data_IF_265500722034
#
_entry.id   IF_265500722034
#
_cell.length_a   1.000
_cell.length_b   1.000
_cell.length_c   1.000
_cell.angle_alpha   90.00
_cell.angle_beta   90.00
_cell.angle_gamma   90.00
#
_symmetry.space_group_name_H-M   'P 1'
#
loop_
_entity.id
_entity.type
_entity.pdbx_description
1 polymer ?
#
# COMPACT_ATOMS: atom_id res chain seq x y z
N UNK A 1 14.69 -24.28 -17.51
CA UNK A 1 13.61 -24.18 -16.57
C UNK A 1 12.69 -24.20 -16.57
N UNK A 2 11.71 -25.66 -16.57
CA UNK A 2 10.24 -25.60 -16.56
C UNK A 2 9.63 -24.75 -16.00
N UNK A 3 8.54 -24.11 -16.51
CA UNK A 3 7.51 -22.94 -16.31
C UNK A 3 6.93 -23.52 -15.05
N UNK A 4 6.70 -24.70 -14.45
CA UNK A 4 6.05 -25.91 -13.81
C UNK A 4 6.28 -25.47 -12.29
N UNK A 5 7.44 -24.89 -11.99
CA UNK A 5 7.45 -25.19 -10.34
C UNK A 5 7.79 -23.34 -9.85
N UNK A 6 7.58 -22.55 -10.28
CA UNK A 6 7.41 -21.27 -10.05
C UNK A 6 5.91 -20.95 -9.22
N UNK A 7 5.33 -21.26 -9.04
CA UNK A 7 3.54 -21.17 -8.47
C UNK A 7 4.05 -21.44 -6.97
N UNK A 8 4.70 -22.16 -6.53
CA UNK A 8 4.58 -23.14 -5.04
C UNK A 8 5.45 -21.95 -4.04
N UNK A 9 6.70 -21.39 -4.38
CA UNK A 9 7.51 -20.91 -3.43
C UNK A 9 7.15 -19.56 -3.10
N UNK A 10 7.23 -18.81 -1.51
CA UNK A 10 7.06 -18.26 -1.20
C UNK A 10 8.20 -17.03 -1.51
N UNK A 11 8.52 -15.24 -1.36
CA UNK A 11 8.87 -14.83 -1.31
C UNK A 11 10.20 -14.85 -0.29
N UNK A 12 11.64 -14.84 -0.48
CA UNK A 12 12.49 -15.02 0.70
C UNK A 12 11.92 -14.41 1.98
N UNK A 13 11.90 -15.28 2.88
CA UNK A 13 11.48 -14.57 4.20
C UNK A 13 13.03 -14.69 4.95
N UNK A 14 12.39 -13.98 6.33
CA UNK A 14 13.42 -13.74 7.32
C UNK A 14 14.44 -15.02 7.94
N UNK A 15 13.99 -16.66 7.20
CA UNK A 15 14.69 -17.52 7.84
C UNK A 15 15.72 -17.51 6.46
N UNK A 16 15.45 -17.15 5.10
CA UNK A 16 16.09 -17.89 4.36
C UNK A 16 16.76 -16.71 4.47
N UNK A 17 16.67 -15.64 4.85
CA UNK A 17 18.15 -14.55 4.89
C UNK A 17 18.99 -14.52 5.92
N UNK A 18 20.55 -13.63 5.50
CA UNK A 18 20.96 -13.27 6.25
C UNK A 18 21.12 -11.64 6.96
N UNK A 19 20.75 -11.30 7.83
CA UNK A 19 20.73 -10.03 8.57
C UNK A 19 21.59 -9.33 8.10
N UNK A 20 22.78 -10.03 8.27
CA UNK A 20 24.52 -9.44 8.27
C UNK A 20 24.79 -8.95 7.02
N UNK A 21 24.74 -7.77 6.45
CA UNK A 21 25.29 -7.27 5.37
C UNK A 21 26.91 -8.03 5.11
N UNK A 22 27.53 -8.35 4.19
CA UNK A 22 28.58 -8.60 3.92
C UNK A 22 29.34 -7.72 2.45
N UNK A 23 30.16 -6.66 2.43
CA UNK A 23 30.71 -5.97 1.77
C UNK A 23 32.16 -6.61 1.52
N UNK A 24 32.08 -6.70 -0.01
CA UNK A 24 33.57 -7.28 -0.45
C UNK A 24 34.68 -6.34 -0.46
N UNK A 25 35.56 -6.41 0.60
CA UNK A 25 36.84 -6.39 1.19
C UNK A 25 37.37 -4.65 0.16
N UNK A 26 37.69 -5.44 -1.35
CA UNK A 26 38.27 -4.50 -1.91
C UNK A 26 37.33 -3.49 -2.80
N UNK A 27 36.16 -3.83 -2.70
CA UNK A 27 35.12 -3.14 -3.59
C UNK A 27 33.51 -2.72 -2.98
N UNK A 28 33.57 -1.41 -2.66
CA UNK A 28 32.14 -1.62 -1.61
C UNK A 28 30.52 -1.81 -2.52
N UNK A 29 30.87 -1.71 -3.68
CA UNK A 29 29.65 -1.81 -4.71
C UNK A 29 28.97 -3.77 -4.72
N UNK A 30 30.31 -3.91 -4.32
CA UNK A 30 30.33 -5.58 -4.54
C UNK A 30 29.68 -6.02 -3.10
N UNK A 31 28.11 -6.46 -3.31
CA UNK A 31 27.62 -7.41 -1.95
C UNK A 31 27.60 -8.50 -2.21
N UNK A 32 27.70 -8.89 -0.76
CA UNK A 32 27.62 -10.87 -0.69
C UNK A 32 25.60 -10.68 -0.93
N UNK A 33 25.21 -11.74 -1.59
CA UNK A 33 23.77 -11.93 -1.44
C UNK A 33 23.29 -12.38 -0.53
N UNK A 34 22.43 -11.55 -0.16
CA UNK A 34 21.00 -12.09 1.09
C UNK A 34 21.05 -12.45 1.63
N UNK A 35 20.74 -13.77 0.50
CA UNK A 35 20.59 -15.50 0.80
C UNK A 35 21.78 -16.24 1.81
N UNK A 36 20.93 -16.58 2.82
CA UNK A 36 21.62 -17.19 3.83
C UNK A 36 22.22 -18.43 3.14
N UNK A 37 23.67 -18.74 3.39
CA UNK A 37 24.72 -19.32 2.72
C UNK A 37 25.18 -18.99 1.61
N UNK A 38 24.78 -17.98 0.52
CA UNK A 38 25.33 -17.82 -0.51
C UNK A 38 26.39 -16.85 -0.83
N UNK A 39 27.49 -17.63 -1.42
CA UNK A 39 28.58 -16.99 -1.77
C UNK A 39 28.79 -16.03 -2.84
N UNK A 40 27.80 -15.74 -3.88
CA UNK A 40 28.04 -14.82 -4.59
C UNK A 40 27.89 -13.30 -4.38
N UNK A 41 29.28 -12.71 -4.18
CA UNK A 41 29.10 -11.10 -4.65
C UNK A 41 28.36 -10.33 -5.80
N UNK A 42 27.60 -9.66 -6.04
CA UNK A 42 26.93 -9.21 -7.18
C UNK A 42 27.25 -7.31 -6.89
N UNK A 43 27.09 -7.03 -7.60
CA UNK A 43 27.05 -5.40 -8.06
C UNK A 43 26.03 -4.55 -7.54
N UNK A 44 26.20 -3.89 -6.93
CA UNK A 44 24.48 -3.41 -6.45
C UNK A 44 24.25 -2.28 -7.37
N UNK A 45 22.70 -1.89 -7.40
CA UNK A 45 22.69 -1.31 -8.27
C UNK A 45 22.78 0.14 -8.09
N UNK A 46 22.48 1.32 -9.30
CA UNK A 46 23.54 2.85 -8.58
C UNK A 46 21.67 3.45 -9.39
N UNK A 47 22.23 4.91 -9.84
CA UNK A 47 21.06 5.69 -10.32
C UNK A 47 21.51 5.33 -11.79
N UNK A 48 22.78 4.89 -12.58
CA UNK A 48 23.32 5.09 -13.39
C UNK A 48 23.54 3.75 -14.05
N UNK A 49 23.13 2.21 -12.77
CA UNK A 49 23.73 1.23 -13.53
C UNK A 49 22.26 0.30 -12.71
N UNK A 50 22.04 -0.93 -13.57
CA UNK A 50 20.70 -1.73 -13.05
C UNK A 50 21.03 -2.59 -11.68
N UNK A 51 22.74 -2.86 -11.57
CA UNK A 51 23.47 -3.77 -11.04
C UNK A 51 23.56 -5.21 -11.16
N UNK A 52 23.98 -6.42 -10.90
CA UNK A 52 23.76 -7.50 -11.04
C UNK A 52 23.18 -7.90 -10.29
N UNK A 53 22.66 -9.64 -11.23
CA UNK A 53 21.24 -10.45 -10.59
C UNK A 53 22.29 -11.53 -10.25
N UNK A 54 21.85 -12.34 -8.78
CA UNK A 54 22.42 -13.36 -8.21
C UNK A 54 22.16 -14.31 -9.00
N UNK A 55 23.23 -15.79 -9.61
CA UNK A 55 22.78 -16.39 -10.36
C UNK A 55 21.91 -17.42 -9.74
N UNK A 56 21.86 -17.76 -8.67
CA UNK A 56 21.27 -19.03 -8.10
C UNK A 56 20.01 -18.04 -7.40
N UNK A 57 19.63 -16.99 -7.27
CA UNK A 57 18.53 -16.43 -6.16
C UNK A 57 17.95 -15.83 -6.91
N UNK A 58 18.24 -15.06 -8.43
CA UNK A 58 17.30 -14.02 -8.99
C UNK A 58 17.13 -12.50 -8.48
N UNK A 59 17.58 -11.92 -7.46
CA UNK A 59 17.85 -10.82 -6.42
C UNK A 59 18.87 -10.25 -6.98
N UNK A 60 18.37 -9.13 -6.92
CA UNK A 60 19.44 -7.46 -6.90
C UNK A 60 19.63 -7.56 -5.33
N UNK A 61 20.88 -6.71 -5.58
CA UNK A 61 21.40 -6.91 -3.84
C UNK A 61 21.36 -5.15 -3.59
N UNK A 62 20.83 -4.23 -3.09
CA UNK A 62 20.89 -2.81 -2.77
C UNK A 62 20.96 -2.32 -1.36
N UNK A 63 22.32 -1.96 -1.54
CA UNK A 63 22.38 -1.41 0.03
C UNK A 63 23.31 0.38 0.10
N UNK A 64 22.82 1.03 0.62
CA UNK A 64 22.91 2.28 1.25
C UNK A 64 23.39 3.18 2.43
N UNK A 65 23.30 4.00 2.53
CA UNK A 65 22.81 4.79 4.05
C UNK A 65 22.06 4.81 5.00
N UNK A 66 20.56 4.16 4.12
CA UNK A 66 19.29 4.57 4.51
C UNK A 66 18.70 3.08 4.99
N UNK A 67 19.95 1.91 4.59
CA UNK A 67 19.62 0.58 4.98
C UNK A 67 19.79 -0.56 3.38
N UNK A 68 19.52 -1.76 3.94
CA UNK A 68 19.77 -2.82 2.78
C UNK A 68 18.64 -3.03 2.54
N UNK A 69 18.21 -3.88 1.39
CA UNK A 69 17.41 -4.44 0.52
C UNK A 69 17.35 -5.25 -0.67
N UNK A 70 16.67 -6.13 -0.31
CA UNK A 70 16.66 -6.36 -2.37
C UNK A 70 15.64 -6.24 -3.46
N UNK A 71 15.96 -6.76 -4.36
CA UNK A 71 14.66 -6.82 -5.83
C UNK A 71 14.53 -7.93 -6.39
N UNK A 72 13.61 -8.80 -6.92
CA UNK A 72 13.77 -9.98 -7.49
C UNK A 72 13.65 -9.07 -8.90
N UNK A 73 14.47 -9.63 -9.74
CA UNK A 73 14.44 -9.94 -10.44
C UNK A 73 13.74 -10.13 -12.20
N UNK A 74 12.84 -11.35 -11.66
CA UNK A 74 11.07 -11.49 -11.95
C UNK A 74 9.84 -11.07 -10.72
N UNK A 75 9.70 -10.65 -11.44
CA UNK A 75 8.86 -10.06 -10.26
C UNK A 75 7.36 -11.10 -9.31
N UNK A 76 7.39 -11.76 -10.25
CA UNK A 76 5.79 -13.04 -9.95
C UNK A 76 7.06 -13.26 -8.31
N UNK A 77 8.07 -13.36 -8.46
CA UNK A 77 8.68 -14.16 -7.40
C UNK A 77 8.58 -13.37 -6.22
N UNK A 78 7.88 -11.93 -6.00
CA UNK A 78 7.52 -11.16 -5.17
C UNK A 78 6.37 -11.21 -4.84
N UNK A 79 5.42 -11.94 -5.49
CA UNK A 79 3.41 -12.36 -5.28
C UNK A 79 3.25 -13.54 -4.92
N UNK A 80 1.96 -13.84 -4.60
CA UNK A 80 1.58 -14.80 -3.46
C UNK A 80 0.96 -15.30 -4.56
N UNK A 81 -0.17 -13.84 -4.51
CA UNK A 81 -1.92 -14.29 -4.85
C UNK A 81 -1.66 -13.88 -6.41
N UNK A 82 -2.59 -15.05 -7.34
CA UNK A 82 -2.39 -15.05 -8.85
C UNK A 82 -0.52 -14.00 -9.86
N UNK A 83 0.33 -14.61 -9.81
CA UNK A 83 1.05 -14.18 -10.29
C UNK A 83 1.26 -14.06 -11.13
N UNK A 84 1.18 -14.65 -12.10
CA UNK A 84 1.30 -15.08 -13.48
C UNK A 84 0.09 -13.48 -13.87
N UNK A 85 -0.82 -13.94 -13.39
CA UNK A 85 -2.12 -12.49 -13.81
C UNK A 85 -1.55 -11.19 -13.50
N UNK A 86 -1.25 -11.00 -12.53
CA UNK A 86 -0.43 -9.53 -12.02
C UNK A 86 0.83 -9.41 -12.93
N UNK A 87 1.68 -10.72 -13.36
CA UNK A 87 2.44 -10.00 -14.37
C UNK A 87 2.07 -10.09 -15.65
N UNK A 88 1.01 -10.28 -16.25
CA UNK A 88 0.53 -10.08 -17.75
C UNK A 88 -0.65 -8.46 -17.25
N UNK A 89 -1.42 -8.39 -16.40
CA UNK A 89 -2.14 -7.16 -16.57
C UNK A 89 -1.50 -6.24 -15.67
N UNK A 90 -0.94 -6.40 -14.20
CA UNK A 90 -0.01 -5.19 -14.01
C UNK A 90 1.42 -4.49 -14.15
N UNK A 91 1.58 -5.49 -14.59
CA UNK A 91 3.44 -5.40 -14.73
C UNK A 91 3.11 -4.42 -16.24
N UNK A 92 3.69 -2.89 -16.29
CA UNK A 92 3.63 -2.14 -17.39
C UNK A 92 2.30 -1.32 -17.53
N UNK A 93 1.25 -1.58 -16.84
CA UNK A 93 0.02 -0.92 -16.86
C UNK A 93 0.28 0.70 -17.42
N UNK A 94 -1.22 1.04 -18.11
CA UNK A 94 -0.31 2.64 -18.23
C UNK A 94 -0.97 3.45 -16.67
N UNK A 95 -1.81 2.88 -16.20
CA UNK A 95 -2.67 3.42 -15.12
C UNK A 95 -1.47 3.51 -14.05
N UNK A 96 -0.76 2.64 -13.48
CA UNK A 96 -0.18 1.55 -12.73
C UNK A 96 1.48 2.80 -12.22
N UNK A 97 1.70 3.79 -11.87
CA UNK A 97 2.30 4.46 -11.44
C UNK A 97 3.71 3.47 -11.03
N UNK A 98 5.24 3.91 -11.08
CA UNK A 98 6.47 3.20 -10.20
C UNK A 98 6.44 1.41 -10.57
N UNK A 99 5.73 0.72 -12.00
CA UNK A 99 5.59 -0.49 -11.92
C UNK A 99 7.06 -1.07 -11.67
N UNK A 100 8.18 -0.61 -11.75
CA UNK A 100 9.56 -1.20 -11.74
C UNK A 100 9.97 -1.34 -10.00
N UNK A 101 9.18 -0.64 -9.04
CA UNK A 101 9.47 -1.07 -7.98
C UNK A 101 8.53 -2.24 -7.15
N UNK A 102 8.01 -2.83 -8.00
CA UNK A 102 6.68 -4.29 -7.89
C UNK A 102 7.89 -5.38 -7.35
N UNK A 103 9.10 -5.91 -8.10
CA UNK A 103 9.84 -6.67 -7.49
C UNK A 103 10.60 -6.22 -6.37
N UNK A 104 10.53 -5.14 -5.63
CA UNK A 104 11.29 -4.84 -4.15
C UNK A 104 10.96 -5.50 -2.86
N UNK A 105 11.66 -6.03 -2.00
CA UNK A 105 10.93 -6.32 -1.08
C UNK A 105 10.32 -5.86 0.04
N UNK A 106 11.28 -4.41 -0.08
CA UNK A 106 10.06 -3.30 0.57
C UNK A 106 8.57 -2.36 -0.02
N UNK A 107 8.05 -3.37 -1.20
CA UNK A 107 7.34 -2.81 -1.97
C UNK A 107 5.60 -2.68 -1.38
N UNK A 108 5.62 -1.74 -1.21
CA UNK A 108 3.85 -1.95 -0.69
C UNK A 108 3.13 -1.49 -1.42
N UNK A 109 2.99 -1.88 -2.78
CA UNK A 109 2.08 -2.02 -3.90
C UNK A 109 1.69 -3.73 -3.93
N UNK A 110 3.49 -4.55 -3.76
CA UNK A 110 3.40 -5.86 -3.96
C UNK A 110 2.30 -6.44 -2.78
N UNK A 111 3.11 -5.47 -1.63
CA UNK A 111 2.31 -6.06 -0.41
C UNK A 111 0.87 -5.79 -0.30
N UNK A 112 0.00 -4.75 -1.06
CA UNK A 112 -1.09 -4.21 -0.63
C UNK A 112 -1.83 -5.45 -2.37
N UNK A 113 -1.27 -5.87 -2.85
CA UNK A 113 -1.85 -7.07 -4.19
C UNK A 113 -1.73 -8.34 -3.44
N UNK A 114 -0.34 -8.72 -2.61
CA UNK A 114 -0.43 -10.20 -2.22
C UNK A 114 -1.51 -10.14 -0.72
N UNK A 115 -1.50 -9.07 -0.02
CA UNK A 115 -3.14 -9.00 0.67
C UNK A 115 -4.43 -9.01 0.24
N UNK A 116 -4.51 -7.98 -0.67
CA UNK A 116 -6.19 -7.99 -0.99
C UNK A 116 -6.49 -9.11 -1.81
N UNK A 117 -5.52 -9.23 -2.72
CA UNK A 117 -6.17 -10.47 -3.88
C UNK A 117 -6.00 -11.34 -3.33
N UNK A 118 -5.08 -11.85 -2.12
CA UNK A 118 -5.67 -13.33 -1.44
C UNK A 118 -6.97 -13.35 -0.63
N UNK A 119 -7.26 -12.30 -0.30
CA UNK A 119 -8.55 -11.97 0.94
C UNK A 119 -9.59 -11.91 -0.63
N UNK A 120 -9.32 -11.76 -1.96
CA UNK A 120 -10.26 -11.47 -3.01
C UNK A 120 -11.08 -12.90 -3.38
N UNK A 121 -9.50 -13.99 -3.42
CA UNK A 121 -9.89 -15.46 -3.63
C UNK A 121 -10.23 -16.00 -3.31
N UNK A 122 -10.08 -15.69 -1.85
CA UNK A 122 -11.10 -16.15 -0.40
C UNK A 122 -12.26 -15.81 -0.16
N UNK A 123 -12.96 -15.02 -1.10
CA UNK A 123 -14.07 -14.52 -0.41
C UNK A 123 -14.43 -13.71 0.74
N UNK A 124 -12.80 -12.62 1.09
CA UNK A 124 -13.35 -12.23 2.66
C UNK A 124 -13.02 -10.81 2.30
N UNK A 125 -13.14 -10.17 1.61
CA UNK A 125 -12.93 -8.81 1.31
C UNK A 125 -14.28 -8.09 1.90
N UNK A 126 -15.57 -8.82 2.33
CA UNK A 126 -16.62 -8.32 3.05
C UNK A 126 -16.09 -8.20 4.59
N UNK A 127 -15.74 -9.53 4.78
CA UNK A 127 -15.01 -9.05 6.48
C UNK A 127 -14.07 -9.01 6.74
N UNK A 128 -13.12 -8.01 5.86
CA UNK A 128 -12.14 -7.33 6.04
C UNK A 128 -12.77 -5.79 6.46
N UNK A 129 -13.50 -5.56 5.48
CA UNK A 129 -14.26 -4.10 4.93
C UNK A 129 -14.95 -3.88 6.43
N UNK A 130 -15.76 -5.12 6.91
CA UNK A 130 -16.03 -4.82 8.33
C UNK A 130 -14.82 -4.77 9.15
N UNK A 131 -14.29 -4.95 9.77
CA UNK A 131 -12.43 -4.93 10.40
C UNK A 131 -12.48 -3.59 10.01
N UNK A 132 -12.91 -2.70 8.87
CA UNK A 132 -11.91 -1.98 8.87
C UNK A 132 -13.01 -0.12 8.89
N UNK A 133 -14.32 -0.79 8.80
CA UNK A 133 -15.51 -0.01 8.60
C UNK A 133 -16.65 0.13 9.82
N UNK A 134 -16.27 -1.62 10.25
CA UNK A 134 -17.40 -1.52 11.47
C UNK A 134 -18.80 -1.80 11.48
N UNK A 135 -18.81 -1.84 9.96
CA UNK A 135 -20.23 -2.00 9.64
C UNK A 135 -19.99 -3.68 8.51
N UNK A 136 -21.73 -4.69 9.07
CA UNK A 136 -21.40 -6.26 8.31
C UNK A 136 -22.38 -6.11 7.23
N UNK A 137 -21.83 -6.09 6.44
CA UNK A 137 -22.24 -6.89 4.92
C UNK A 137 -22.59 -7.53 4.56
N UNK A 138 -23.16 -8.72 3.81
CA UNK A 138 -22.75 -10.33 3.70
C UNK A 138 -21.96 -10.18 2.14
N UNK A 139 -22.32 -9.15 1.47
CA UNK A 139 -21.67 -9.18 -0.05
C UNK A 139 -20.31 -8.94 -0.02
N UNK A 140 -20.21 -9.43 -1.25
CA UNK A 140 -18.06 -8.89 -1.67
C UNK A 140 -17.94 -7.52 -1.63
N UNK A 141 -17.70 -6.57 -1.60
CA UNK A 141 -17.54 -5.77 -2.51
C UNK A 141 -16.15 -5.84 -3.50
N UNK A 142 -16.38 -4.79 -4.38
CA UNK A 142 -15.55 -4.73 -5.46
C UNK A 142 -14.33 -4.35 -5.20
N UNK A 143 -12.77 -4.92 -5.55
CA UNK A 143 -11.29 -4.62 -5.27
C UNK A 143 -10.97 -3.94 -6.38
N UNK A 144 -10.68 -2.67 -5.94
CA UNK A 144 -9.51 -1.75 -6.87
C UNK A 144 -7.97 -1.87 -6.25
N UNK A 145 -7.04 -1.47 -7.07
CA UNK A 145 -5.81 -1.03 -6.51
C UNK A 145 -5.32 -0.49 -7.43
N UNK A 146 -4.34 0.88 -7.33
CA UNK A 146 -4.50 1.83 -7.64
C UNK A 146 -5.20 2.58 -8.94
N UNK A 147 -6.85 2.37 -8.55
CA UNK A 147 -7.28 3.09 -9.29
C UNK A 147 -8.03 2.12 -10.15
N UNK A 148 -7.27 1.01 -10.62
CA UNK A 148 -7.87 -0.52 -11.51
C UNK A 148 -8.22 -1.46 -10.29
N UNK A 149 -9.55 -1.94 -11.32
CA UNK A 149 -10.30 -2.87 -11.12
C UNK A 149 -9.84 -4.06 -11.44
N UNK A 150 -9.63 -4.83 -9.94
CA UNK A 150 -9.16 -6.29 -9.89
C UNK A 150 -10.02 -7.31 -10.01
N UNK A 151 -9.89 -8.35 -11.17
CA UNK A 151 -11.24 -9.68 -10.87
C UNK A 151 -10.55 -10.02 -12.00
N UNK A 152 -10.82 -11.56 -12.25
CA UNK A 152 -9.96 -12.38 -12.85
C UNK A 152 -10.22 -11.54 -14.78
N UNK A 153 -11.28 -10.96 -14.92
CA UNK A 153 -11.29 -11.10 -16.90
C UNK A 153 -11.50 -9.46 -16.86
N UNK A 154 -11.25 -8.43 -16.04
CA UNK A 154 -11.32 -6.97 -16.12
C UNK A 154 -10.41 -6.69 -14.98
N UNK A 155 -9.41 -5.25 -15.79
CA UNK A 155 -8.53 -4.87 -15.39
C UNK A 155 -8.44 -3.32 -15.73
N UNK A 156 -10.22 -2.72 -15.57
CA UNK A 156 -10.17 -1.22 -16.64
C UNK A 156 -10.11 -0.57 -15.11
N UNK A 157 -9.35 0.89 -15.58
CA UNK A 157 -9.22 1.83 -14.57
C UNK A 157 -10.52 2.64 -13.91
N UNK A 158 -11.18 2.62 -12.82
CA UNK A 158 -11.77 2.75 -11.94
C UNK A 158 -13.10 4.45 -12.46
N UNK A 159 -14.52 4.32 -13.27
CA UNK A 159 -14.83 5.88 -14.02
C UNK A 159 -14.97 6.38 -12.67
N UNK A 160 -15.41 6.23 -11.91
CA UNK A 160 -15.25 7.55 -10.38
C UNK A 160 -13.92 7.85 -10.27
N UNK A 161 -13.04 7.17 -10.07
CA UNK A 161 -11.51 7.77 -9.50
C UNK A 161 -11.28 8.57 -10.89
N UNK A 162 -11.48 8.19 -12.14
CA UNK A 162 -11.39 9.44 -13.29
C UNK A 162 -12.08 10.55 -13.10
N UNK A 163 -13.63 10.42 -12.90
CA UNK A 163 -14.36 11.43 -12.61
C UNK A 163 -13.40 12.70 -11.62
N UNK A 164 -13.15 11.69 -10.69
CA UNK A 164 -12.66 12.93 -9.36
C UNK A 164 -11.61 13.29 -9.71
N UNK A 165 -10.43 12.87 -10.64
CA UNK A 165 -9.45 13.68 -11.08
C UNK A 165 -9.64 14.36 -12.04
N UNK A 166 -10.77 14.10 -12.83
CA UNK A 166 -10.88 15.14 -13.41
C UNK A 166 -11.77 16.87 -12.46
N UNK A 167 -12.55 16.47 -11.92
CA UNK A 167 -13.40 17.55 -10.43
C UNK A 167 -11.74 18.09 -9.99
N UNK A 168 -11.02 17.34 -9.51
CA UNK A 168 -10.09 18.39 -8.41
C UNK A 168 -8.89 18.46 -9.05
N UNK A 169 -8.19 17.65 -9.87
CA UNK A 169 -6.56 17.63 -11.00
C UNK A 169 -6.35 18.07 -12.37
N UNK A 170 -7.37 18.44 -12.97
CA UNK A 170 -7.55 19.00 -14.33
C UNK A 170 -6.59 20.03 -14.46
N UNK A 171 -6.50 20.64 -13.58
CA UNK A 171 -5.95 21.94 -13.73
C UNK A 171 -4.88 22.43 -12.42
N UNK A 172 -4.04 21.03 -12.15
CA UNK A 172 -3.42 21.10 -11.30
C UNK A 172 -1.83 22.32 -11.69
N UNK A 173 -1.49 23.05 -10.51
CA UNK A 173 -0.21 24.26 -11.34
C UNK A 173 1.00 23.36 -11.17
N UNK A 174 0.83 22.16 -11.17
CA UNK A 174 2.29 21.82 -11.30
C UNK A 174 2.30 20.19 -12.18
N UNK A 175 3.17 19.76 -12.89
CA UNK A 175 2.97 18.58 -13.49
C UNK A 175 2.91 17.33 -12.36
N UNK A 176 2.39 16.45 -12.25
CA UNK A 176 3.27 15.27 -11.36
C UNK A 176 2.03 14.12 -10.97
N UNK A 177 2.16 13.21 -11.01
CA UNK A 177 0.96 12.32 -10.75
C UNK A 177 -0.44 12.27 -9.97
N UNK A 178 -1.21 12.15 -10.93
CA UNK A 178 -2.40 12.36 -10.86
C UNK A 178 -3.25 11.20 -8.97
N UNK A 179 -3.70 11.27 -8.97
CA UNK A 179 -4.76 10.67 -7.47
C UNK A 179 -4.08 8.81 -7.47
N UNK A 180 -3.64 8.56 -6.91
CA UNK A 180 -3.83 6.67 -7.10
C UNK A 180 -4.04 5.90 -5.89
N UNK A 181 -4.85 5.80 -5.11
CA UNK A 181 -5.19 5.27 -3.99
C UNK A 181 -4.74 4.03 -4.43
N UNK A 182 -4.18 3.56 -2.98
CA UNK A 182 -3.21 2.21 -2.72
C UNK A 182 -4.33 1.05 -3.02
N UNK A 183 -5.47 0.80 -2.22
CA UNK A 183 -6.44 0.10 -2.34
C UNK A 183 -7.82 0.99 -2.08
N UNK A 184 -8.89 0.04 -2.92
CA UNK A 184 -10.20 0.80 -2.41
C UNK A 184 -10.89 -0.33 -2.52
N UNK A 185 -12.34 -0.71 -1.86
CA UNK A 185 -13.44 -1.51 -1.65
C UNK A 185 -14.42 -0.60 -1.92
N UNK A 186 -14.91 -0.95 -2.54
CA UNK A 186 -16.23 -0.49 -3.16
C UNK A 186 -17.77 -1.56 -3.20
N UNK A 187 -18.63 -1.50 -2.22
CA UNK A 187 -20.24 -2.03 -2.19
C UNK A 187 -21.48 -0.84 -3.05
N UNK A 188 -21.64 -0.98 -4.06
CA UNK A 188 -22.08 0.00 -4.71
C UNK A 188 -23.77 0.30 -3.72
N UNK A 189 -24.15 1.64 -3.54
CA UNK A 189 -25.34 1.89 -2.94
C UNK A 189 -24.83 1.33 -1.46
N UNK A 190 -23.91 0.92 -0.90
CA UNK A 190 -23.92 1.02 0.71
C UNK A 190 -22.58 1.55 0.96
N UNK A 191 -21.06 1.03 0.47
CA UNK A 191 -20.07 2.38 1.18
C UNK A 191 -18.84 1.80 -0.29
N UNK A 192 -18.46 2.78 0.07
CA UNK A 192 -16.97 3.74 -0.68
C UNK A 192 -16.38 3.59 0.16
N UNK A 193 -14.43 2.69 0.58
CA UNK A 193 -13.59 2.77 1.30
C UNK A 193 -12.47 3.20 0.21
N UNK A 194 -11.51 4.29 0.68
CA UNK A 194 -10.18 4.40 0.36
C UNK A 194 -9.25 4.44 1.08
N UNK A 195 -7.92 3.55 0.52
CA UNK A 195 -7.21 2.88 2.05
C UNK A 195 -5.83 3.50 0.81
N UNK A 196 -5.58 4.37 2.23
CA UNK A 196 -4.03 4.67 2.13
C UNK A 196 -3.01 3.99 2.69
N UNK A 197 -2.48 3.01 2.05
CA UNK A 197 -1.14 1.94 2.47
C UNK A 197 0.02 2.59 3.10
N UNK A 198 0.71 1.99 4.30
CA UNK A 198 1.92 2.23 4.49
C UNK A 198 2.42 1.22 5.06
N UNK A 199 3.60 0.70 4.36
CA UNK A 199 4.61 -0.66 4.57
C UNK A 199 5.42 0.25 5.59
N UNK A 200 6.65 0.75 4.42
CA UNK A 200 8.20 0.97 5.30
C UNK A 200 8.54 2.63 4.74
N UNK A 201 7.48 3.56 4.48
CA UNK A 201 7.63 4.54 4.39
C UNK A 201 6.31 5.26 5.03
N UNK A 202 6.76 6.70 5.73
CA UNK A 202 5.57 7.37 6.81
C UNK A 202 4.98 8.04 5.81
N UNK A 203 3.91 8.60 6.23
CA UNK A 203 2.79 9.07 6.05
C UNK A 203 3.47 10.61 5.01
N UNK A 204 3.77 10.92 3.98
CA UNK A 204 4.31 12.05 3.86
C UNK A 204 3.36 13.26 4.03
N UNK A 205 3.51 14.86 4.13
CA UNK A 205 3.13 15.74 4.87
C UNK A 205 3.89 17.21 3.65
N UNK A 206 2.76 18.00 3.99
CA UNK A 206 3.58 19.51 3.62
C UNK A 206 3.24 20.06 4.82
N UNK A 207 3.91 21.15 4.97
CA UNK A 207 4.53 22.45 6.08
C UNK A 207 4.29 23.54 5.04
N UNK A 208 3.80 24.39 5.89
CA UNK A 208 3.47 25.94 5.29
C UNK A 208 4.93 26.51 4.79
N UNK A 209 5.28 27.41 3.73
CA UNK A 209 6.06 27.48 3.30
C UNK A 209 6.69 27.26 1.89
N UNK A 210 7.65 27.75 1.03
CA UNK A 210 7.66 28.14 -0.19
C UNK A 210 7.21 26.37 -1.00
N UNK A 211 7.32 26.22 -2.20
CA UNK A 211 7.06 25.24 -3.21
C UNK A 211 8.55 24.58 -2.99
N UNK A 212 8.38 23.14 -2.10
CA UNK A 212 8.99 22.16 -2.25
C UNK A 212 10.30 21.50 -3.07
N UNK A 213 9.81 21.56 -4.02
CA UNK A 213 9.98 20.98 -5.35
C UNK A 213 8.92 21.24 -6.85
N UNK A 214 9.51 21.04 -7.98
CA UNK A 214 8.45 21.27 -8.65
C UNK A 214 7.30 20.70 -9.58
N UNK A 215 7.18 19.44 -8.28
CA UNK A 215 5.71 18.71 -8.19
C UNK A 215 5.50 18.41 -7.41
N UNK A 216 5.54 19.11 -6.04
CA UNK A 216 4.91 19.34 -4.89
C UNK A 216 3.76 20.63 -4.99
N UNK A 217 2.92 20.30 -4.28
CA UNK A 217 2.50 21.53 -4.38
C UNK A 217 2.41 22.37 -2.70
N UNK A 218 2.33 23.68 -2.84
CA UNK A 218 2.15 24.54 -1.44
C UNK A 218 0.73 24.10 -0.75
N UNK A 219 1.17 24.31 0.89
CA UNK A 219 0.72 24.03 1.31
C UNK A 219 -0.79 24.36 1.41
N UNK A 220 -1.25 25.80 0.86
CA UNK A 220 -2.38 26.64 0.21
C UNK A 220 -3.36 26.14 -1.04
N UNK A 221 -2.54 25.72 -1.64
CA UNK A 221 -2.57 24.81 -2.80
C UNK A 221 -3.28 23.90 -2.43
N UNK A 222 -2.61 23.09 -1.83
CA UNK A 222 -3.52 21.39 -1.67
C UNK A 222 -4.37 22.03 -0.75
N UNK A 223 -5.15 22.82 -0.04
CA UNK A 223 -5.79 22.94 0.37
C UNK A 223 -7.28 23.88 -0.23
N UNK A 224 -6.89 24.31 -1.25
CA UNK A 224 -7.72 24.96 -2.71
C UNK A 224 -8.18 24.37 -3.25
N UNK A 225 -7.32 23.37 -3.80
CA UNK A 225 -7.54 22.40 -4.64
C UNK A 225 -8.07 21.23 -4.32
N UNK A 226 -7.88 20.73 -3.77
CA UNK A 226 -8.53 19.58 -2.28
C UNK A 226 -9.46 20.19 -0.94
N UNK A 227 -11.15 20.61 -1.80
CA UNK A 227 -11.88 21.45 -0.86
C UNK A 227 -13.04 21.82 -1.68
N UNK A 228 -14.09 21.26 -1.12
CA UNK A 228 -15.32 21.28 -1.95
C UNK A 228 -16.20 21.68 -0.28
N UNK A 229 -16.90 22.81 -1.04
CA UNK A 229 -18.09 23.18 0.86
C UNK A 229 -19.36 22.01 0.39
N UNK A 230 -19.34 21.65 -0.80
CA UNK A 230 -20.68 20.20 -0.18
C UNK A 230 -20.15 19.23 0.61
N UNK A 231 -18.85 18.77 0.62
CA UNK A 231 -18.32 17.75 1.23
C UNK A 231 -18.26 18.35 3.01
N UNK A 232 -18.13 17.41 3.61
CA UNK A 232 -18.55 17.20 5.05
C UNK A 232 -17.56 16.46 6.11
N UNK A 233 -16.50 16.22 5.19
CA UNK A 233 -15.80 14.98 5.95
C UNK A 233 -14.80 15.64 6.59
N UNK A 234 -14.34 16.50 6.29
CA UNK A 234 -12.88 17.74 6.82
C UNK A 234 -13.03 19.38 6.98
N UNK A 235 -12.80 19.72 8.61
CA UNK A 235 -12.62 20.79 8.31
C UNK A 235 -11.61 21.70 7.90
N UNK A 236 -11.80 22.60 7.19
CA UNK A 236 -11.17 23.74 6.46
C UNK A 236 -10.68 24.66 7.21
N UNK A 237 -11.11 25.01 8.79
CA UNK A 237 -10.45 26.19 9.17
C UNK A 237 -9.47 25.55 10.37
N UNK A 238 -9.89 24.37 10.49
CA UNK A 238 -8.67 23.66 11.89
C UNK A 238 -7.74 23.24 10.62
N UNK A 239 -7.59 22.76 9.43
CA UNK A 239 -6.57 22.47 8.27
C UNK A 239 -5.65 23.59 8.45
N UNK A 240 -6.56 25.59 8.12
CA UNK A 240 -5.45 26.47 7.70
C UNK A 240 -4.70 26.79 9.42
N UNK A 241 -5.15 26.20 10.09
CA UNK A 241 -4.72 26.53 11.60
C UNK A 241 -3.37 25.30 11.66
N UNK A 242 -3.31 24.64 11.23
CA UNK A 242 -2.71 23.02 11.06
C UNK A 242 -0.98 24.11 10.88
N UNK A 243 0.07 23.28 11.23
CA UNK A 243 1.50 23.84 11.17
C UNK A 243 1.90 22.57 9.58
N UNK A 244 0.97 21.54 10.01
CA UNK A 244 1.45 20.65 8.34
C UNK A 244 0.22 19.53 8.36
N UNK A 245 -0.04 19.37 6.77
CA UNK A 245 -0.95 17.92 6.54
C UNK A 245 -0.56 17.21 5.71
N UNK A 246 -1.05 16.11 6.28
CA UNK A 246 -0.73 14.69 5.72
C UNK A 246 -1.45 14.72 4.16
N UNK A 247 -0.79 14.98 3.34
CA UNK A 247 -1.72 15.40 2.00
C UNK A 247 -2.27 14.08 0.77
N UNK A 248 -1.49 13.11 1.33
CA UNK A 248 -2.60 11.95 0.83
C UNK A 248 -3.72 11.53 1.99
N UNK A 249 -3.61 11.66 2.92
CA UNK A 249 -4.57 11.46 3.82
C UNK A 249 -6.16 12.58 3.60
N UNK A 250 -5.52 13.91 3.10
CA UNK A 250 -6.44 14.62 2.77
C UNK A 250 -7.44 14.70 1.57
N UNK A 251 -6.27 14.51 0.71
CA UNK A 251 -6.87 14.18 -0.81
C UNK A 251 -7.77 12.56 -0.17
N UNK A 252 -7.25 11.74 -0.20
CA UNK A 252 -7.88 10.50 -0.08
C UNK A 252 -9.30 10.79 0.64
N UNK A 253 -9.55 11.43 1.80
CA UNK A 253 -10.88 11.99 2.25
C UNK A 253 -11.75 12.64 1.42
N UNK A 254 -10.98 13.50 0.58
CA UNK A 254 -12.30 14.43 0.19
C UNK A 254 -12.47 13.52 -1.74
N UNK A 255 -11.94 12.59 -1.87
CA UNK A 255 -11.90 11.66 -2.74
C UNK A 255 -12.75 10.74 -2.81
N UNK A 256 -12.99 10.77 -1.42
CA UNK A 256 -14.13 9.29 -1.35
C UNK A 256 -15.10 9.57 -0.96
N UNK A 257 -15.34 11.15 -0.04
CA UNK A 257 -16.83 11.18 0.09
C UNK A 257 -17.40 11.90 -1.69
N UNK A 258 -16.57 12.50 -2.30
CA UNK A 258 -16.88 13.23 -3.58
C UNK A 258 -17.72 11.84 -4.41
N UNK A 259 -16.83 10.93 -4.52
CA UNK A 259 -17.02 9.62 -5.25
C UNK A 259 -18.44 8.70 -4.81
N UNK A 260 -18.18 8.76 -3.07
CA UNK A 260 -19.52 8.17 -2.68
C UNK A 260 -20.90 8.93 -3.26
N UNK A 261 -20.70 10.03 -2.69
CA UNK A 261 -21.80 10.80 -3.31
C UNK A 261 -21.82 10.73 -4.71
N UNK A 262 -21.55 10.73 -5.96
CA UNK A 262 -21.76 11.06 -7.32
C UNK A 262 -22.25 9.38 -7.43
N UNK A 263 -21.66 8.41 -6.71
CA UNK A 263 -22.17 6.81 -6.90
C UNK A 263 -23.74 6.57 -6.39
N UNK A 264 -23.70 7.00 -5.50
CA UNK A 264 -25.58 7.21 -5.00
C UNK A 264 -25.65 8.06 -3.35
N UNK A 265 -26.62 8.40 -3.27
CA UNK A 265 -26.89 9.33 -1.82
C UNK A 265 -26.69 8.20 -0.55
N UNK A 266 -26.82 6.74 -1.15
CA UNK A 266 -26.67 5.75 0.14
C UNK A 266 -25.57 5.11 0.06
N UNK A 267 -24.66 5.52 -0.53
CA UNK A 267 -22.93 5.29 -0.23
C UNK A 267 -22.34 5.97 0.33
N UNK A 268 -21.82 5.35 1.97
CA UNK A 268 -21.18 6.00 2.68
C UNK A 268 -19.68 5.85 2.46
N UNK A 269 -18.78 7.09 2.50
CA UNK A 269 -17.17 6.69 2.26
C UNK A 269 -16.59 7.01 4.01
N UNK A 270 -16.13 6.02 3.47
CA UNK A 270 -14.40 5.87 4.67
C UNK A 270 -13.06 6.08 3.64
N UNK A 271 -12.44 6.68 4.83
CA UNK A 271 -11.07 6.50 4.62
C UNK A 271 -9.60 5.90 5.29
N UNK A 272 -9.41 4.80 5.37
CA UNK A 272 -8.54 4.40 5.93
C UNK A 272 -7.19 4.33 5.87
N UNK A 273 -6.43 4.93 7.15
CA UNK A 273 -4.56 4.73 7.08
C UNK A 273 -4.34 3.34 7.27
N UNK A 274 -4.04 2.50 6.73
CA UNK A 274 -3.26 1.16 7.18
C UNK A 274 -2.09 0.96 6.83
N UNK A 275 -1.26 0.68 8.21
CA UNK A 275 -0.20 1.15 8.32
C UNK A 275 0.38 -0.71 8.82
N UNK A 276 1.72 -0.59 9.85
CA UNK A 276 2.16 -1.71 10.97
C UNK A 276 1.79 -0.93 11.74
N UNK A 277 1.45 -1.89 12.71
CA UNK A 277 0.72 -1.76 13.98
C UNK A 277 2.06 -1.38 14.59
N UNK A 278 3.18 -1.58 14.83
CA UNK A 278 4.25 -0.92 15.29
C UNK A 278 5.04 0.23 14.68
N UNK A 279 4.15 1.06 13.94
CA UNK A 279 4.27 2.29 13.22
C UNK A 279 3.73 3.57 12.98
N UNK A 280 4.04 4.63 12.81
CA UNK A 280 2.76 5.40 12.31
C UNK A 280 1.74 5.75 12.86
N UNK A 281 1.70 5.96 14.40
CA UNK A 281 0.64 6.32 15.17
C UNK A 281 0.27 7.79 15.02
N UNK A 282 1.33 8.30 14.82
CA UNK A 282 1.53 10.14 14.64
C UNK A 282 0.35 10.49 13.75
N UNK A 283 0.37 9.97 12.11
CA UNK A 283 -0.07 10.73 11.30
C UNK A 283 -1.53 10.35 11.65
N UNK A 284 -2.23 9.18 11.98
CA UNK A 284 -3.74 9.13 12.22
C UNK A 284 -4.18 10.39 13.38
N UNK A 285 -3.67 10.35 14.60
CA UNK A 285 -3.76 11.15 15.70
C UNK A 285 -3.88 12.69 15.39
N UNK A 286 -3.04 13.36 14.51
CA UNK A 286 -2.91 14.34 14.18
C UNK A 286 -3.59 14.69 12.93
N UNK A 287 -4.17 14.02 11.98
CA UNK A 287 -5.23 14.18 10.64
C UNK A 287 -6.45 13.85 11.25
N UNK A 288 -7.10 13.00 12.39
CA UNK A 288 -7.80 12.94 12.93
C UNK A 288 -8.99 14.31 13.37
N UNK A 289 -7.82 15.30 13.79
CA UNK A 289 -8.36 16.18 14.29
C UNK A 289 -8.98 17.62 13.06
N UNK A 290 -8.63 17.41 12.05
CA UNK A 290 -9.41 17.81 10.74
C UNK A 290 -10.55 17.10 10.23
N UNK A 291 -10.55 15.91 10.79
CA UNK A 291 -12.28 15.42 10.31
C UNK A 291 -13.08 16.19 11.02
N UNK A 292 -14.46 16.19 10.57
CA UNK A 292 -15.35 16.99 10.87
C UNK A 292 -16.33 16.42 12.37
N UNK A 293 -16.60 17.01 13.45
CA UNK A 293 -17.53 16.05 14.30
C UNK A 293 -18.79 15.47 13.64
N UNK A 294 -19.27 15.86 12.92
CA UNK A 294 -19.83 15.34 11.90
C UNK A 294 -20.05 13.92 11.19
N UNK A 295 -18.68 13.26 11.22
CA UNK A 295 -18.28 12.46 10.59
C UNK A 295 -17.07 12.22 11.43
N UNK A 296 -17.07 11.62 12.73
CA UNK A 296 -16.22 10.82 13.29
C UNK A 296 -15.52 9.72 12.73
N UNK A 297 -16.65 9.30 12.62
CA UNK A 297 -16.19 7.50 11.59
C UNK A 297 -15.83 7.16 10.31
N UNK A 298 -15.33 8.42 9.21
CA UNK A 298 -15.18 8.11 8.12
C UNK A 298 -13.91 8.34 7.97
N UNK A 299 -12.67 8.67 8.95
CA UNK A 299 -11.79 8.36 9.12
C UNK A 299 -11.15 7.23 10.30
N UNK A 300 -9.92 6.16 9.80
CA UNK A 300 -9.93 5.00 10.42
C UNK A 300 -8.56 4.61 10.17
N UNK A 301 -8.29 4.38 11.54
CA UNK A 301 -6.64 3.26 11.01
C UNK A 301 -6.77 1.90 11.53
N UNK A 302 -6.28 1.42 10.15
CA UNK A 302 -6.10 -0.13 10.48
C UNK A 302 -4.77 -0.79 10.56
N UNK A 303 -4.54 -1.88 10.69
CA UNK A 303 -3.26 -2.65 10.27
C UNK A 303 -2.97 -4.10 10.10
N UNK A 304 -2.14 -3.88 9.03
CA UNK A 304 -1.61 -5.06 8.48
C UNK A 304 -1.91 -6.77 9.30
N UNK A 305 -1.03 -6.29 10.55
CA UNK A 305 -1.23 -7.36 11.45
C UNK A 305 -3.23 -7.75 11.94
N UNK A 306 -3.62 -7.00 11.70
CA UNK A 306 -4.91 -7.02 12.07
C UNK A 306 -5.54 -7.84 10.93
N UNK A 307 -5.64 -7.34 9.57
CA UNK A 307 -5.95 -7.79 8.69
C UNK A 307 -5.57 -9.47 8.55
N UNK A 308 -4.28 -9.67 9.20
CA UNK A 308 -3.72 -10.93 8.94
C UNK A 308 -4.39 -11.86 10.20
N UNK A 309 -5.01 -11.41 11.01
CA UNK A 309 -5.37 -12.05 12.33
C UNK A 309 -6.69 -12.36 11.88
N UNK A 310 -7.57 -11.46 11.44
CA UNK A 310 -9.15 -11.91 10.46
C UNK A 310 -8.95 -12.85 9.53
N UNK A 311 -7.62 -12.91 8.67
CA UNK A 311 -7.23 -14.30 7.72
C UNK A 311 -7.34 -15.40 8.61
N UNK A 312 -6.74 -16.14 9.52
CA UNK A 312 -6.47 -16.69 10.78
C UNK A 312 -8.02 -17.65 11.33
N UNK A 313 -9.05 -17.09 11.32
CA UNK A 313 -9.73 -17.68 11.66
C UNK A 313 -10.93 -18.51 10.54
N UNK A 314 -10.15 -18.02 9.31
CA UNK A 314 -10.80 -18.74 7.97
C UNK A 314 -9.96 -19.90 7.36
N UNK A 315 -9.49 -20.76 7.79
CA UNK A 315 -8.13 -21.70 7.50
C UNK A 315 -9.02 -22.70 6.22
N UNK A 316 -7.91 -22.12 5.29
CA UNK A 316 -8.11 -23.07 3.96
C UNK A 316 -6.27 -22.81 3.60
N UNK A 317 -5.55 -24.28 2.97
CA UNK A 317 -4.38 -23.96 2.04
C UNK A 317 -3.86 -22.69 1.39
N UNK A 318 -4.76 -22.39 0.99
CA UNK A 318 -4.59 -20.42 0.61
C UNK A 318 -4.49 -19.42 1.72
N UNK A 319 -5.01 -19.12 2.71
CA UNK A 319 -5.04 -19.03 4.00
C UNK A 319 -3.70 -19.10 5.01
N UNK A 320 -3.63 -20.49 4.90
CA UNK A 320 -2.10 -21.18 5.50
C UNK A 320 -0.95 -20.15 4.79
N UNK A 321 -1.15 -20.58 3.54
CA UNK A 321 0.32 -19.95 2.88
C UNK A 321 0.36 -18.10 2.95
N UNK A 322 -1.07 -17.57 2.92
CA UNK A 322 -0.92 -15.94 3.30
C UNK A 322 -0.23 -15.44 4.25
N UNK A 323 -1.08 -16.48 5.14
CA UNK A 323 -0.51 -16.20 6.94
C UNK A 323 1.24 -16.55 6.68
N UNK A 324 1.50 -17.30 6.39
CA UNK A 324 3.38 -17.36 5.98
C UNK A 324 4.02 -16.67 5.77
N UNK A 325 3.30 -16.08 5.09
CA UNK A 325 3.71 -14.75 3.58
C UNK A 325 3.43 -13.76 4.93
N UNK A 326 3.00 -13.44 5.80
CA UNK A 326 2.41 -12.59 6.56
C UNK A 326 3.54 -12.47 7.72
N UNK A 327 3.39 -13.63 8.32
CA UNK A 327 4.65 -14.11 9.46
C UNK A 327 6.13 -13.82 8.64
N UNK A 328 6.88 -14.33 7.83
CA UNK A 328 7.88 -14.51 6.93
C UNK A 328 8.54 -12.80 6.12
N UNK A 329 7.44 -12.39 6.07
CA UNK A 329 7.34 -10.98 5.26
C UNK A 329 8.97 -10.23 6.29
N UNK A 330 9.37 -9.96 5.02
CA UNK A 330 10.89 -8.78 5.39
C UNK A 330 10.56 -7.89 4.81
N UNK A 331 11.44 -6.38 5.39
CA UNK A 331 11.66 -5.29 5.14
C UNK A 331 13.27 -4.72 5.56
N UNK A 332 13.57 -4.56 4.67
CA UNK A 332 15.00 -3.85 4.82
C UNK A 332 15.90 -5.43 5.70
N UNK A 333 16.03 -6.45 5.15
CA UNK A 333 15.89 -7.96 5.78
C UNK A 333 15.47 -8.09 7.38
N UNK A 334 14.90 -7.94 7.38
CA UNK A 334 14.44 -8.20 8.72
C UNK A 334 12.89 -8.40 8.52
N UNK A 335 12.33 -9.01 9.88
CA UNK A 335 11.13 -9.41 10.04
C UNK A 335 10.30 -7.65 9.78
N UNK A 336 9.77 -8.00 9.15
CA UNK A 336 8.35 -6.79 9.00
C UNK A 336 7.25 -6.45 9.59
N UNK A 337 6.91 -7.47 10.38
CA UNK A 337 5.22 -7.44 11.23
C UNK A 337 5.76 -8.32 12.81
N UNK A 338 5.23 -7.71 13.52
CA UNK A 338 5.23 -7.96 15.03
C UNK A 338 4.15 -8.76 15.23
N UNK A 339 3.83 -9.82 15.25
CA UNK A 339 2.64 -10.98 15.54
C UNK A 339 3.03 -11.31 17.19
N UNK A 340 2.39 -10.45 18.23
CA UNK A 340 2.72 -11.37 19.19
C UNK A 340 1.78 -11.92 19.83
N UNK A 341 2.28 -12.24 20.91
CA UNK A 341 0.61 -13.60 21.27
C UNK A 341 -0.35 -12.73 22.21
N UNK A 342 -1.47 -12.84 21.55
CA UNK A 342 -2.57 -12.14 22.01
C UNK A 342 -2.43 -11.66 23.37
N UNK A 343 -2.28 -10.16 23.22
CA UNK A 343 -2.81 -9.53 24.36
C UNK A 343 -4.22 -9.01 23.97
N UNK A 344 -5.10 -9.13 24.76
CA UNK A 344 -6.97 -9.25 24.41
C UNK A 344 -7.13 -7.58 23.73
N UNK A 345 -7.31 -7.38 22.87
CA UNK A 345 -7.76 -6.50 22.02
C UNK A 345 -9.10 -5.93 22.57
N UNK A 346 -8.86 -4.74 23.52
CA UNK A 346 -9.63 -3.45 24.21
C UNK A 346 -10.12 -2.83 23.31
N UNK A 347 -11.87 -2.75 22.64
CA UNK A 347 -12.26 -2.58 21.91
C UNK A 347 -12.92 -1.11 22.46
N UNK A 348 -12.17 -0.54 23.31
CA UNK A 348 -12.48 0.70 24.08
C UNK A 348 -11.60 2.42 23.63
N UNK A 349 -11.28 2.23 22.17
CA UNK A 349 -11.20 4.03 22.07
C UNK A 349 -11.84 4.41 20.55
#
# INVERSE_FOLDING_TARGET
MSSASLQTQLPYGTDDLDPKVVVHPDDRDLIRCYVRGCQHFVRRPTRYQRGDICPDHGIRCHHSRYGSTYSYADVRRNIIASPDLFAEKIVGHPFKYESHRLGAENSEDALSWNVFRSLQEAGLLAHVAKLMIGEDHPQEPDLYLWGIRVSDDSFEPWDLLIAARERFESNLPVERPLTEPDIALHLPGKYLVLIEAKFTSPNPYYERGPRKDAQSLTFDELLDIYWDASLRSLDRAKAREANRIYYQLWRNMVFSEWMAELESPDTMAYHVNLVRESHESRSDYEFSKLVTAASPDMFRRANWEGVARAMQDHPSERQSRFIEYMHNKTAKLANAFEFRANKEWDHSQ
#
